data_IF_409707629941
#
_entry.id   IF_409707629941
#
_cell.length_a   1.000
_cell.length_b   1.000
_cell.length_c   1.000
_cell.angle_alpha   90.00
_cell.angle_beta   90.00
_cell.angle_gamma   90.00
#
_symmetry.space_group_name_H-M   'P 1'
#
loop_
_entity.id
_entity.type
_entity.pdbx_description
1 polymer ?
#
# COMPACT_ATOMS: atom_id res chain seq x y z
N UNK A 1 3.60 41.63 2.90
CA UNK A 1 1.66 41.21 2.71
C UNK A 1 1.81 39.33 2.41
N UNK A 2 2.56 38.91 1.63
CA UNK A 2 2.53 37.41 1.63
C UNK A 2 3.16 36.51 3.08
N UNK A 3 4.63 37.40 3.39
CA UNK A 3 5.01 36.87 4.80
C UNK A 3 3.79 37.07 5.82
N UNK A 4 2.65 38.01 5.62
CA UNK A 4 2.17 37.76 7.15
C UNK A 4 0.71 37.36 6.99
N UNK A 5 0.63 36.99 5.90
CA UNK A 5 -0.64 35.72 5.74
C UNK A 5 0.04 34.55 6.06
N UNK A 6 1.07 33.79 5.62
CA UNK A 6 1.88 32.73 5.60
C UNK A 6 2.04 32.51 7.40
N UNK A 7 2.55 33.64 7.85
CA UNK A 7 3.03 33.44 9.43
C UNK A 7 1.76 33.36 10.12
N UNK A 8 0.26 34.01 9.65
CA UNK A 8 -1.23 33.84 10.67
C UNK A 8 -1.30 32.51 10.35
N UNK A 9 -1.34 32.12 8.61
CA UNK A 9 -2.13 29.82 8.12
C UNK A 9 -0.94 29.58 9.18
N UNK A 10 0.38 29.34 9.36
CA UNK A 10 1.93 28.55 10.55
C UNK A 10 0.71 28.69 11.86
N UNK A 11 0.52 29.98 12.58
CA UNK A 11 -0.08 29.92 13.90
C UNK A 11 -1.29 29.16 14.08
N UNK A 12 -2.20 29.18 12.82
CA UNK A 12 -3.75 28.89 12.90
C UNK A 12 -3.22 27.56 12.74
N UNK A 13 -2.40 27.21 11.82
CA UNK A 13 -1.97 25.59 11.43
C UNK A 13 -1.34 24.68 12.75
N UNK A 14 -0.76 25.13 13.96
CA UNK A 14 -0.36 25.27 15.08
C UNK A 14 -1.44 25.24 16.05
N UNK A 15 -2.18 26.23 16.14
CA UNK A 15 -3.36 26.02 16.87
C UNK A 15 -4.24 24.78 16.73
N UNK A 16 -4.51 24.25 15.54
CA UNK A 16 -5.35 23.26 15.03
C UNK A 16 -4.55 22.15 15.68
N UNK A 17 -3.23 21.69 15.48
CA UNK A 17 -2.41 21.01 15.75
C UNK A 17 -2.11 20.67 17.63
N UNK A 18 -2.62 21.66 17.90
CA UNK A 18 -2.64 21.35 19.90
C UNK A 18 -1.42 22.48 20.13
N UNK A 19 -0.44 22.73 19.44
CA UNK A 19 0.99 23.15 19.66
C UNK A 19 0.83 24.75 20.12
N UNK A 20 -0.01 25.67 19.66
CA UNK A 20 0.04 27.40 19.71
C UNK A 20 -1.15 27.25 20.90
N UNK A 21 -0.18 28.10 22.42
CA UNK A 21 -1.71 28.12 23.76
C UNK A 21 -2.28 29.89 23.28
N UNK A 22 -2.26 30.41 22.00
CA UNK A 22 -2.25 31.78 22.27
C UNK A 22 -3.15 31.59 21.03
N UNK A 23 -3.13 30.74 20.39
CA UNK A 23 -4.43 30.30 19.30
C UNK A 23 -5.66 31.67 19.21
N UNK A 24 -6.07 31.54 20.23
CA UNK A 24 -7.19 32.55 20.58
C UNK A 24 -7.12 33.76 20.19
N UNK A 25 -5.98 34.55 20.18
CA UNK A 25 -5.86 35.61 19.41
C UNK A 25 -5.84 35.76 17.82
N UNK A 26 -6.12 34.61 17.12
CA UNK A 26 -6.25 34.80 15.82
C UNK A 26 -8.05 34.67 15.06
N UNK A 27 -8.97 34.58 16.19
CA UNK A 27 -9.96 34.85 15.85
C UNK A 27 -10.99 35.56 16.40
N UNK A 28 -11.21 36.08 15.58
CA UNK A 28 -12.39 37.56 15.97
C UNK A 28 -13.61 37.07 16.47
N UNK A 29 -13.47 37.77 17.70
CA UNK A 29 -14.64 37.24 18.39
C UNK A 29 -16.16 37.54 17.67
N UNK A 30 -17.17 36.90 17.99
CA UNK A 30 -18.37 36.92 17.67
C UNK A 30 -19.52 36.58 19.00
N UNK A 31 -20.15 37.22 19.32
CA UNK A 31 -21.24 36.85 20.60
C UNK A 31 -21.81 35.41 20.62
N UNK A 32 -21.54 34.83 19.21
CA UNK A 32 -22.87 34.23 19.34
C UNK A 32 -21.64 32.36 19.75
N UNK A 33 -20.39 32.30 19.39
CA UNK A 33 -19.49 31.46 19.49
C UNK A 33 -18.09 31.97 19.70
N UNK A 34 -17.61 31.69 21.21
CA UNK A 34 -16.14 32.84 21.59
C UNK A 34 -15.11 32.25 20.57
N UNK A 35 -13.66 32.66 20.50
CA UNK A 35 -12.85 32.45 20.11
C UNK A 35 -12.44 30.39 20.42
N UNK A 36 -12.36 30.30 21.43
CA UNK A 36 -11.97 28.56 22.34
C UNK A 36 -12.53 27.80 21.19
N UNK A 37 -14.37 28.10 21.18
CA UNK A 37 -15.24 27.19 20.69
C UNK A 37 -14.56 26.76 19.43
N UNK A 38 -14.76 27.92 18.71
CA UNK A 38 -14.43 27.93 17.16
C UNK A 38 -13.14 27.40 16.79
N UNK A 39 -12.31 27.16 17.98
CA UNK A 39 -10.55 26.79 17.49
C UNK A 39 -10.72 25.22 17.98
N UNK A 40 -11.74 24.72 19.23
CA UNK A 40 -12.01 22.99 19.35
C UNK A 40 -12.95 22.73 17.87
N UNK A 41 -13.73 23.68 17.66
CA UNK A 41 -14.41 22.94 16.31
C UNK A 41 -13.42 22.57 15.09
N UNK A 42 -12.27 23.14 15.03
CA UNK A 42 -11.51 23.53 14.15
C UNK A 42 -10.39 21.55 14.13
N UNK A 43 -9.81 21.98 15.21
CA UNK A 43 -9.37 21.00 16.04
C UNK A 43 -10.05 19.29 15.64
N UNK A 44 -11.27 19.30 16.39
CA UNK A 44 -12.40 18.06 16.42
C UNK A 44 -12.28 17.86 14.57
N UNK A 45 -12.78 18.66 13.50
CA UNK A 45 -13.01 18.87 12.39
C UNK A 45 -11.96 18.45 11.84
N UNK A 46 -10.50 18.74 11.92
CA UNK A 46 -9.02 18.37 11.20
C UNK A 46 -8.89 16.67 12.15
N UNK A 47 -9.02 15.96 13.06
CA UNK A 47 -9.20 14.71 13.42
C UNK A 47 -10.10 13.92 13.17
N UNK A 48 -11.33 14.33 13.04
CA UNK A 48 -12.32 13.57 12.10
C UNK A 48 -12.20 13.86 10.76
N UNK A 49 -11.60 14.08 9.90
CA UNK A 49 -11.24 14.49 8.37
C UNK A 49 -10.08 13.35 8.43
N UNK A 50 -8.95 13.51 9.70
CA UNK A 50 -7.96 12.16 9.15
C UNK A 50 -8.29 10.62 9.57
N UNK A 51 -9.04 10.60 10.77
CA UNK A 51 -9.63 9.27 10.88
C UNK A 51 -10.37 8.94 9.90
N UNK A 52 -11.52 9.80 9.41
CA UNK A 52 -12.16 9.66 7.92
C UNK A 52 -11.39 9.12 6.80
N UNK A 53 -10.38 9.90 6.61
CA UNK A 53 -9.50 9.27 5.48
C UNK A 53 -8.99 7.86 5.87
N UNK A 54 -7.73 7.34 7.01
CA UNK A 54 -7.97 6.60 7.73
C UNK A 54 -8.69 5.42 6.85
N UNK A 55 -9.96 5.56 7.39
CA UNK A 55 -10.95 4.24 7.75
C UNK A 55 -11.08 3.85 5.91
N UNK A 56 -11.06 5.16 4.82
CA UNK A 56 -11.08 4.74 3.77
C UNK A 56 -10.01 4.28 3.10
N UNK A 57 -8.82 4.67 3.66
CA UNK A 57 -7.76 4.03 3.18
C UNK A 57 -7.30 2.76 3.51
N UNK A 58 -7.92 1.99 4.52
CA UNK A 58 -7.53 0.88 5.65
C UNK A 58 -9.13 0.20 5.53
N UNK A 59 -10.06 0.27 4.66
CA UNK A 59 -11.43 0.06 4.61
C UNK A 59 -11.62 -1.78 5.26
N UNK A 60 -10.53 -2.15 5.02
CA UNK A 60 -10.96 -4.01 5.37
C UNK A 60 -10.32 -4.40 7.11
N UNK A 61 -9.07 -3.25 7.51
CA UNK A 61 -9.05 -3.69 8.44
C UNK A 61 -9.68 -2.52 9.45
N UNK A 62 -10.46 -1.77 8.69
CA UNK A 62 -11.86 -0.69 9.84
C UNK A 62 -12.76 -2.09 9.81
N UNK A 63 -13.46 -2.76 9.04
CA UNK A 63 -14.26 -3.65 8.63
C UNK A 63 -13.95 -4.71 9.98
N UNK A 64 -13.01 -5.11 9.88
CA UNK A 64 -12.61 -6.51 10.58
C UNK A 64 -12.28 -5.88 12.55
N UNK A 65 -11.96 -4.51 12.57
CA UNK A 65 -12.06 -3.91 13.66
C UNK A 65 -13.28 -4.19 14.84
N UNK A 66 -14.05 -3.10 13.35
CA UNK A 66 -15.39 -2.67 13.59
C UNK A 66 -15.02 -0.92 13.94
N UNK A 67 -15.87 0.04 14.23
CA UNK A 67 -16.13 1.21 14.63
C UNK A 67 -14.85 1.45 15.64
N UNK A 68 -15.27 0.80 16.82
CA UNK A 68 -14.84 1.09 18.35
C UNK A 68 -13.74 0.95 18.05
N UNK A 69 -12.46 -0.08 18.21
CA UNK A 69 -11.50 -0.66 17.80
C UNK A 69 -10.74 0.55 16.83
N UNK A 70 -11.18 0.37 15.79
CA UNK A 70 -10.55 1.21 14.50
C UNK A 70 -10.33 2.41 15.14
N UNK A 71 -11.41 3.32 15.38
CA UNK A 71 -11.70 4.62 16.12
C UNK A 71 -10.35 5.10 17.28
N UNK A 72 -10.13 4.17 18.24
CA UNK A 72 -8.82 4.50 19.15
C UNK A 72 -7.38 3.74 18.15
N UNK A 73 -7.23 3.09 17.66
CA UNK A 73 -6.42 3.20 16.66
C UNK A 73 -5.85 4.51 15.75
N UNK A 74 -6.62 4.65 14.69
CA UNK A 74 -6.82 6.00 14.15
C UNK A 74 -6.73 7.06 15.11
N UNK A 75 -7.35 7.68 16.15
CA UNK A 75 -7.00 8.78 17.03
C UNK A 75 -5.28 8.58 17.75
N UNK A 76 -5.32 7.44 17.63
CA UNK A 76 -4.14 7.18 18.35
C UNK A 76 -2.74 7.37 17.10
N UNK A 77 -3.36 6.74 15.83
CA UNK A 77 -2.13 6.79 15.16
C UNK A 77 -2.05 8.36 14.69
N UNK A 78 -3.38 9.75 14.40
CA UNK A 78 -3.35 10.98 14.29
C UNK A 78 -2.23 11.81 14.95
N UNK A 79 -2.28 11.39 16.22
CA UNK A 79 -2.26 12.23 17.25
C UNK A 79 -0.55 11.68 17.04
N UNK A 80 0.09 10.61 16.75
CA UNK A 80 1.78 10.59 16.73
C UNK A 80 1.77 10.96 15.29
N UNK A 81 1.09 10.69 14.23
CA UNK A 81 1.54 11.02 13.14
C UNK A 81 0.44 12.48 12.41
N UNK A 82 0.82 13.49 12.50
CA UNK A 82 0.32 14.43 12.24
C UNK A 82 0.37 14.86 10.73
N UNK A 83 -0.67 14.99 10.14
CA UNK A 83 -0.59 15.27 8.30
C UNK A 83 0.37 16.52 8.42
N UNK A 84 1.49 16.24 7.57
CA UNK A 84 2.40 17.20 7.35
C UNK A 84 2.26 17.77 6.36
N UNK A 85 1.15 16.90 5.01
CA UNK A 85 1.43 17.42 3.62
C UNK A 85 -0.01 18.07 3.30
N UNK A 86 -0.48 18.46 2.45
CA UNK A 86 -1.75 18.97 1.83
C UNK A 86 -2.56 17.48 0.96
N UNK A 87 -1.67 16.62 0.96
CA UNK A 87 -2.17 15.89 -0.20
C UNK A 87 -2.65 14.55 0.77
N UNK A 88 -4.05 14.39 1.13
CA UNK A 88 -4.22 13.44 2.25
C UNK A 88 -4.24 11.94 1.29
N UNK A 89 -4.00 11.83 0.57
CA UNK A 89 -3.72 10.64 -0.71
C UNK A 89 -2.09 9.52 0.07
N UNK A 90 -1.46 10.01 0.82
CA UNK A 90 -0.42 9.88 1.10
C UNK A 90 -0.73 9.46 2.63
N UNK A 91 -1.39 10.49 3.36
CA UNK A 91 -1.71 10.05 4.37
C UNK A 91 -2.12 8.76 5.22
N UNK A 92 -1.49 7.89 6.09
CA UNK A 92 -1.63 6.60 6.89
C UNK A 92 -0.49 5.66 6.42
N UNK A 93 0.05 5.76 5.15
CA UNK A 93 1.69 5.05 4.79
C UNK A 93 2.28 4.66 5.76
N UNK A 94 2.29 4.81 7.23
CA UNK A 94 2.82 4.80 8.49
C UNK A 94 2.65 4.13 8.83
N UNK A 95 0.52 3.62 8.72
CA UNK A 95 -0.28 3.15 9.56
C UNK A 95 0.28 1.72 9.46
N UNK A 96 0.32 0.56 8.76
CA UNK A 96 0.57 -0.90 8.81
C UNK A 96 2.07 -1.26 10.38
N UNK A 97 3.08 0.08 9.91
CA UNK A 97 3.69 -0.27 10.85
C UNK A 97 3.60 0.14 12.22
N UNK A 98 2.86 1.40 12.50
CA UNK A 98 2.36 1.65 13.78
C UNK A 98 1.79 0.53 14.06
N UNK A 99 0.64 -0.65 13.83
CA UNK A 99 0.00 -1.07 13.48
C UNK A 99 0.72 -2.61 14.52
N UNK A 100 1.72 -2.85 13.85
CA UNK A 100 2.89 -3.77 14.07
C UNK A 100 3.43 -3.40 15.06
N UNK A 101 4.08 -2.14 15.73
CA UNK A 101 5.07 -1.51 16.66
C UNK A 101 3.68 -1.75 18.00
N UNK A 102 2.75 -1.62 18.03
CA UNK A 102 1.69 -1.18 19.23
C UNK A 102 0.54 -2.42 19.28
N UNK A 103 0.27 -3.08 18.28
CA UNK A 103 -0.42 -4.15 18.73
C UNK A 103 0.85 -5.49 18.37
N UNK A 104 1.52 -6.09 18.72
CA UNK A 104 2.60 -7.06 18.50
C UNK A 104 1.85 -8.43 18.59
N UNK A 105 0.84 -8.64 19.33
CA UNK A 105 0.18 -9.72 19.50
C UNK A 105 -0.76 -10.37 18.63
N UNK A 106 -1.16 -9.31 17.32
CA UNK A 106 -2.36 -9.38 16.96
C UNK A 106 -1.97 -9.04 15.31
N UNK A 107 -0.80 -9.74 15.01
CA UNK A 107 0.09 -9.95 13.74
C UNK A 107 -0.98 -9.70 12.70
N UNK A 108 -2.16 -9.99 12.42
CA UNK A 108 -2.86 -9.88 11.44
C UNK A 108 -3.39 -8.66 11.03
N UNK A 109 -3.11 -7.68 11.96
CA UNK A 109 -3.90 -6.11 11.68
C UNK A 109 -2.92 -5.41 10.86
N UNK A 110 -1.52 -5.71 10.90
CA UNK A 110 -0.54 -5.53 10.85
C UNK A 110 -0.75 -5.60 9.10
N UNK A 111 -0.91 -7.00 9.06
CA UNK A 111 -1.20 -7.10 7.38
C UNK A 111 -1.99 -6.95 7.05
N UNK A 112 -3.27 -6.95 7.04
CA UNK A 112 -4.49 -6.64 6.69
C UNK A 112 -4.16 -4.94 5.96
N UNK A 113 -3.64 -4.19 7.15
CA UNK A 113 -3.30 -2.66 7.08
C UNK A 113 -2.38 -2.88 5.40
N UNK A 114 -1.27 -3.54 5.43
CA UNK A 114 -0.36 -3.68 5.15
C UNK A 114 -0.94 -3.66 3.28
N UNK A 115 -2.09 -4.52 3.61
CA UNK A 115 -2.56 -5.12 2.18
C UNK A 115 -3.75 -4.15 1.60
N UNK A 116 -3.89 -3.65 2.00
CA UNK A 116 -5.15 -2.42 2.31
C UNK A 116 -4.15 -0.72 1.40
N UNK A 117 -2.98 -1.13 2.05
CA UNK A 117 -2.30 -0.01 1.52
C UNK A 117 -1.71 -0.19 0.51
N UNK A 118 -1.58 -1.79 -0.25
CA UNK A 118 -0.46 -1.96 -1.24
C UNK A 118 -1.77 -2.21 -1.96
N UNK A 119 -3.00 -2.44 -2.19
CA UNK A 119 -4.39 -2.59 -3.13
C UNK A 119 -4.43 -0.72 -3.61
N UNK A 120 -4.33 0.37 -2.17
CA UNK A 120 -4.32 1.44 -2.97
C UNK A 120 -3.29 2.36 -3.75
N UNK A 121 -1.91 1.70 -3.43
CA UNK A 121 -0.71 2.17 -3.90
C UNK A 121 -0.79 1.80 -5.47
N UNK A 122 -1.31 0.50 -5.57
CA UNK A 122 -1.48 -0.44 -6.78
C UNK A 122 -2.57 0.40 -8.25
N UNK A 123 -3.75 0.50 -7.39
CA UNK A 123 -4.73 1.48 -7.90
C UNK A 123 -3.95 2.92 -8.65
N UNK A 124 -3.18 3.98 -7.46
CA UNK A 124 -2.42 4.77 -7.82
C UNK A 124 -1.44 5.12 -8.62
N UNK A 125 -1.00 4.00 -8.97
CA UNK A 125 0.76 3.68 -9.05
C UNK A 125 0.71 4.12 -10.74
N UNK A 126 1.99 4.51 -11.06
CA UNK A 126 2.12 5.32 -12.60
C UNK A 126 1.28 4.46 -13.67
N UNK A 127 0.89 4.80 -14.64
CA UNK A 127 0.17 4.19 -16.10
C UNK A 127 1.53 4.07 -16.80
N UNK A 128 2.24 2.83 -16.60
CA UNK A 128 3.40 2.38 -17.57
C UNK A 128 2.90 1.70 -17.99
N UNK A 129 3.29 1.32 -19.95
CA UNK A 129 2.69 0.24 -20.36
C UNK A 129 3.20 -0.93 -19.93
N UNK A 130 2.39 -2.03 -19.21
CA UNK A 130 3.20 -3.29 -19.19
C UNK A 130 4.14 -3.90 -20.58
N UNK A 131 4.81 -4.88 -20.40
CA UNK A 131 5.04 -5.78 -20.94
C UNK A 131 4.35 -7.04 -21.94
N UNK A 132 4.06 -6.75 -23.13
CA UNK A 132 2.90 -7.56 -23.33
C UNK A 132 4.19 -8.50 -24.81
N UNK A 133 3.44 -9.24 -25.51
CA UNK A 133 3.85 -10.32 -26.13
C UNK A 133 4.77 -9.75 -27.30
N UNK A 134 3.95 -8.95 -27.96
CA UNK A 134 4.11 -8.05 -28.90
C UNK A 134 5.53 -7.31 -28.84
N UNK A 135 5.73 -6.58 -27.98
CA UNK A 135 7.36 -6.10 -27.03
C UNK A 135 8.26 -6.74 -27.30
N UNK A 136 8.08 -8.34 -26.53
CA UNK A 136 8.66 -9.82 -26.62
C UNK A 136 9.08 -9.61 -28.13
N UNK A 137 8.39 -9.74 -28.76
CA UNK A 137 8.57 -9.82 -30.54
C UNK A 137 9.35 -9.23 -31.27
N UNK A 138 9.35 -7.62 -30.96
CA UNK A 138 9.81 -6.69 -31.28
C UNK A 138 11.46 -6.68 -30.76
N UNK A 139 11.48 -7.38 -29.71
CA UNK A 139 13.29 -7.27 -29.37
C UNK A 139 13.72 -8.09 -29.77
N UNK A 140 12.85 -9.46 -30.35
CA UNK A 140 13.50 -11.08 -30.45
C UNK A 140 14.51 -11.24 -29.55
N UNK A 141 15.87 -11.81 -30.15
CA UNK A 141 16.77 -12.04 -29.10
C UNK A 141 17.25 -11.51 -28.17
N UNK A 142 17.13 -10.16 -28.14
CA UNK A 142 17.44 -9.16 -27.24
C UNK A 142 16.94 -9.19 -25.70
N UNK A 143 15.61 -9.65 -25.70
CA UNK A 143 14.78 -10.02 -24.69
C UNK A 143 15.36 -11.04 -23.98
N UNK A 144 15.65 -12.16 -24.49
CA UNK A 144 17.02 -12.67 -23.31
C UNK A 144 17.40 -12.03 -22.29
N UNK A 145 18.40 -11.04 -22.66
CA UNK A 145 19.12 -10.95 -21.59
C UNK A 145 18.60 -9.70 -21.69
N UNK A 146 17.62 -9.09 -21.56
CA UNK A 146 16.97 -7.85 -20.92
C UNK A 146 17.12 -7.87 -19.57
N UNK A 147 17.35 -6.95 -18.59
CA UNK A 147 16.71 -6.91 -17.19
C UNK A 147 14.96 -6.80 -17.52
N UNK A 148 14.05 -7.46 -16.48
CA UNK A 148 12.99 -7.27 -16.43
C UNK A 148 12.84 -6.21 -14.69
N UNK A 149 12.19 -5.60 -14.86
CA UNK A 149 11.13 -5.26 -13.38
C UNK A 149 9.71 -5.41 -13.10
N UNK A 150 9.35 -5.67 -12.10
CA UNK A 150 8.01 -5.24 -11.35
C UNK A 150 7.55 -3.93 -12.14
N UNK A 151 6.12 -4.02 -12.87
CA UNK A 151 5.57 -2.87 -13.00
C UNK A 151 5.21 -1.96 -11.67
N UNK A 152 5.32 -0.29 -11.82
CA UNK A 152 4.83 -0.13 -10.83
C UNK A 152 3.95 0.07 -9.46
N UNK A 153 2.80 -0.17 -9.88
CA UNK A 153 1.48 -0.87 -9.62
C UNK A 153 1.92 -2.38 -8.94
N UNK A 154 2.57 -3.22 -9.05
CA UNK A 154 2.86 -3.99 -8.82
C UNK A 154 3.67 -4.58 -7.49
N UNK A 155 3.70 -5.15 -6.40
CA UNK A 155 4.28 -5.40 -5.26
C UNK A 155 4.31 -6.50 -4.51
N UNK A 156 5.23 -7.06 -3.68
CA UNK A 156 5.39 -8.51 -2.94
C UNK A 156 5.23 -8.10 -1.45
N UNK A 157 4.04 -9.16 -1.04
CA UNK A 157 4.03 -8.28 0.86
C UNK A 157 3.95 -10.30 1.34
N UNK A 158 5.33 -10.06 2.32
CA UNK A 158 4.90 -11.83 3.16
C UNK A 158 3.82 -11.31 4.42
N UNK A 159 3.34 -12.65 3.94
CA UNK A 159 2.27 -12.73 5.28
C UNK A 159 2.30 -14.05 6.19
N UNK A 160 2.68 -14.05 7.59
CA UNK A 160 2.61 -14.87 8.78
C UNK A 160 1.26 -15.49 8.78
N UNK A 161 -0.06 -14.86 8.63
CA UNK A 161 -0.93 -14.45 9.14
C UNK A 161 -2.12 -15.63 7.91
N UNK A 162 -3.34 -15.97 8.23
CA UNK A 162 -4.46 -16.00 7.15
C UNK A 162 -4.89 -14.68 6.41
N UNK A 163 -4.28 -13.95 6.49
CA UNK A 163 -4.70 -12.58 5.99
C UNK A 163 -5.11 -12.22 4.83
N UNK A 164 -4.76 -12.53 4.21
CA UNK A 164 -5.53 -12.64 2.33
C UNK A 164 -7.28 -13.52 2.23
N UNK A 165 -7.33 -14.56 2.93
CA UNK A 165 -8.17 -14.94 3.37
C UNK A 165 -9.63 -13.91 4.17
N UNK A 166 -8.69 -14.05 5.37
CA UNK A 166 -9.50 -12.55 6.26
C UNK A 166 -10.00 -11.42 4.85
N UNK A 167 -9.13 -10.88 4.45
CA UNK A 167 -9.56 -9.95 3.11
C UNK A 167 -10.52 -9.86 2.61
N UNK A 168 -10.46 -11.25 1.91
CA UNK A 168 -11.36 -11.45 0.97
C UNK A 168 -12.76 -11.44 1.29
N UNK A 169 -12.83 -12.50 2.52
CA UNK A 169 -14.22 -12.88 3.15
C UNK A 169 -14.32 -11.68 3.08
N UNK A 170 -14.11 -10.53 3.82
CA UNK A 170 -14.27 -9.05 4.35
C UNK A 170 -15.05 -8.29 3.06
N UNK A 171 -13.92 -8.05 2.20
CA UNK A 171 -14.45 -8.17 0.90
C UNK A 171 -15.74 -8.64 0.04
N UNK A 172 -15.89 -9.80 -0.16
CA UNK A 172 -17.28 -10.09 0.09
C UNK A 172 -18.18 -10.02 0.62
N UNK A 173 -18.39 -9.65 1.82
CA UNK A 173 -19.11 -9.19 2.85
C UNK A 173 -19.61 -10.51 3.22
N UNK A 174 -18.74 -11.67 3.46
CA UNK A 174 -18.75 -12.94 4.14
C UNK A 174 -17.83 -12.20 5.80
N UNK A 175 -18.69 -14.09 6.53
CA UNK A 175 -18.08 -14.01 8.19
C UNK A 175 -16.39 -14.36 7.35
N UNK A 176 -15.51 -13.63 8.30
CA UNK A 176 -13.53 -13.70 8.01
C UNK A 176 -14.24 -15.29 8.65
N UNK A 177 -12.86 -15.74 8.14
CA UNK A 177 -12.42 -17.28 8.75
C UNK A 177 -11.75 -16.56 10.41
N UNK A 178 -11.81 -17.83 11.02
CA UNK A 178 -10.87 -17.85 12.36
C UNK A 178 -9.22 -17.06 12.07
N UNK A 179 -8.73 -16.26 12.64
CA UNK A 179 -7.26 -15.77 12.66
C UNK A 179 -6.49 -17.20 12.96
N UNK A 180 -5.46 -17.41 11.87
CA UNK A 180 -4.56 -18.68 12.24
C UNK A 180 -2.98 -18.14 11.71
N UNK A 181 -2.00 -18.30 12.56
CA UNK A 181 -0.85 -17.86 11.93
C UNK A 181 -0.27 -19.27 10.80
N UNK A 182 -0.23 -19.14 9.77
CA UNK A 182 0.57 -20.25 8.75
C UNK A 182 1.87 -20.57 8.75
N UNK A 183 1.74 -21.98 8.43
CA UNK A 183 2.84 -22.86 8.92
C UNK A 183 4.28 -22.82 8.30
N UNK A 184 4.06 -21.71 7.37
CA UNK A 184 5.37 -20.89 6.94
C UNK A 184 4.68 -19.84 6.48
N UNK A 185 5.44 -18.56 5.95
CA UNK A 185 5.21 -17.62 5.27
C UNK A 185 4.85 -17.76 3.92
N UNK A 186 3.75 -16.52 3.76
CA UNK A 186 3.01 -16.99 1.84
C UNK A 186 3.54 -15.50 1.53
N UNK A 187 4.00 -15.85 0.07
CA UNK A 187 3.89 -13.99 -0.36
C UNK A 187 2.59 -13.90 -1.31
N UNK A 188 2.70 -13.18 -1.26
CA UNK A 188 1.13 -11.95 -1.91
C UNK A 188 1.52 -11.08 -2.69
N UNK A 189 1.18 -11.70 -4.09
CA UNK A 189 1.51 -10.45 -5.00
C UNK A 189 0.42 -9.29 -4.89
N UNK A 190 0.48 -8.11 -5.23
CA UNK A 190 -0.29 -7.52 -5.13
C UNK A 190 0.00 -6.38 -6.14
N UNK A 191 -1.23 -6.21 -7.32
CA UNK A 191 -1.10 -5.54 -8.69
C UNK A 191 -2.41 -4.42 -9.02
N UNK A 192 -2.22 -3.73 -10.59
CA UNK A 192 -3.41 -3.13 -11.16
C UNK A 192 -3.64 -4.23 -12.85
N UNK A 193 -4.64 -4.63 -12.66
CA UNK A 193 -4.65 -4.83 -14.29
C UNK A 193 -5.99 -3.94 -14.31
N UNK A 194 -5.52 -2.80 -15.27
CA UNK A 194 -6.68 -1.92 -15.78
C UNK A 194 -6.80 -1.17 -14.88
N UNK A 195 -7.88 -1.12 -14.67
CA UNK A 195 -8.02 -0.06 -13.34
C UNK A 195 -8.33 -0.55 -12.04
N UNK A 196 -8.07 -1.81 -12.14
CA UNK A 196 -8.64 -2.81 -11.05
C UNK A 196 -7.23 -3.26 -10.28
N UNK A 197 -7.36 -2.97 -8.85
CA UNK A 197 -5.88 -3.99 -7.96
C UNK A 197 -6.72 -5.20 -7.75
N UNK A 198 -5.74 -6.01 -7.70
CA UNK A 198 -5.72 -7.30 -7.83
C UNK A 198 -5.00 -7.78 -6.80
N UNK A 199 -5.08 -8.97 -6.10
CA UNK A 199 -3.79 -10.04 -4.98
C UNK A 199 -3.84 -11.10 -5.44
N UNK A 200 -2.80 -11.71 -5.10
CA UNK A 200 -2.97 -13.03 -5.18
C UNK A 200 -2.07 -13.96 -3.97
N UNK A 201 -1.91 -15.06 -3.28
CA UNK A 201 -0.99 -15.93 -3.08
C UNK A 201 0.08 -16.68 -4.34
N UNK A 202 0.98 -16.12 -3.67
CA UNK A 202 2.17 -17.25 -4.57
C UNK A 202 2.73 -18.48 -4.01
N UNK A 203 3.20 -19.28 -5.08
CA UNK A 203 3.89 -20.28 -4.70
C UNK A 203 5.49 -19.91 -4.29
N UNK A 204 6.08 -20.60 -3.80
CA UNK A 204 7.28 -20.17 -3.30
C UNK A 204 8.51 -19.97 -4.41
N UNK A 205 8.34 -20.77 -5.52
CA UNK A 205 9.23 -20.81 -6.70
C UNK A 205 8.55 -19.17 -7.60
N UNK A 206 7.85 -19.10 -7.42
CA UNK A 206 7.22 -17.76 -8.22
C UNK A 206 7.30 -16.73 -7.10
N UNK A 207 7.17 -16.56 -6.03
CA UNK A 207 7.57 -15.45 -5.20
C UNK A 207 9.10 -15.70 -5.51
N UNK A 208 10.11 -16.39 -5.33
CA UNK A 208 11.52 -16.17 -5.44
C UNK A 208 11.97 -15.93 -6.65
N UNK A 209 11.54 -15.96 -7.96
CA UNK A 209 11.51 -15.50 -9.46
C UNK A 209 11.05 -14.04 -9.81
N UNK A 210 9.47 -13.65 -8.51
CA UNK A 210 9.50 -12.18 -8.77
C UNK A 210 10.40 -11.16 -7.95
N UNK A 211 11.06 -12.12 -7.06
CA UNK A 211 12.00 -10.86 -6.14
C UNK A 211 13.40 -10.67 -6.91
N UNK A 212 13.44 -11.90 -7.77
CA UNK A 212 15.05 -11.68 -8.42
C UNK A 212 14.89 -10.38 -10.03
N UNK A 213 13.45 -10.85 -10.62
CA UNK A 213 13.08 -9.90 -11.21
C UNK A 213 12.76 -8.63 -11.11
N UNK A 214 12.36 -8.00 -9.65
CA UNK A 214 12.75 -7.14 -8.54
C UNK A 214 13.53 -6.42 -9.09
N UNK A 215 14.67 -7.27 -8.41
CA UNK A 215 16.23 -6.67 -8.53
C UNK A 215 17.07 -6.19 -10.28
N UNK A 216 16.32 -6.60 -11.22
CA UNK A 216 16.73 -6.41 -12.98
C UNK A 216 16.94 -7.57 -13.42
N UNK A 217 16.95 -8.86 -13.11
CA UNK A 217 16.71 -9.56 -13.01
C UNK A 217 16.21 -10.14 -14.51
N UNK A 218 17.15 -10.78 -15.60
CA UNK A 218 17.09 -11.02 -16.84
C UNK A 218 15.97 -12.19 -17.12
N UNK A 219 15.75 -12.71 -18.39
CA UNK A 219 15.37 -13.82 -18.93
C UNK A 219 16.42 -15.60 -18.81
N UNK A 220 17.30 -15.45 -18.81
CA UNK A 220 18.47 -16.15 -18.91
C UNK A 220 19.10 -16.46 -17.24
N UNK A 221 18.57 -15.00 -16.39
CA UNK A 221 19.16 -15.37 -15.03
C UNK A 221 17.78 -16.32 -14.37
N UNK A 222 16.22 -15.73 -14.66
CA UNK A 222 15.48 -16.89 -14.07
C UNK A 222 15.21 -18.04 -14.52
N UNK A 223 15.35 -18.12 -16.01
CA UNK A 223 15.73 -19.78 -16.46
C UNK A 223 16.95 -20.87 -15.69
N UNK A 224 17.62 -20.05 -15.77
CA UNK A 224 18.88 -20.33 -15.02
C UNK A 224 18.55 -21.15 -13.24
N UNK A 225 17.70 -19.82 -12.96
CA UNK A 225 17.43 -20.31 -11.47
C UNK A 225 16.06 -21.42 -11.24
N UNK A 226 15.02 -21.08 -12.21
CA UNK A 226 14.21 -22.24 -12.23
C UNK A 226 14.63 -24.04 -12.49
N UNK A 227 15.40 -23.73 -13.25
CA UNK A 227 16.15 -24.92 -13.47
C UNK A 227 16.99 -25.51 -12.17
N UNK A 228 17.06 -25.06 -11.21
CA UNK A 228 18.26 -25.49 -10.08
C UNK A 228 16.84 -25.17 -8.86
N UNK A 229 15.43 -25.06 -8.88
CA UNK A 229 14.53 -25.17 -7.72
C UNK A 229 13.54 -26.49 -8.13
N UNK A 230 13.36 -26.66 -9.78
CA UNK A 230 12.34 -27.76 -9.99
C UNK A 230 12.96 -28.82 -10.85
N UNK A 231 12.69 -29.84 -11.05
CA UNK A 231 13.27 -30.85 -12.20
C UNK A 231 13.17 -30.08 -13.28
N UNK A 232 14.65 -30.21 -13.83
CA UNK A 232 14.90 -29.92 -15.40
C UNK A 232 13.85 -30.44 -16.82
N UNK A 233 13.34 -31.13 -16.32
CA UNK A 233 12.51 -31.93 -17.04
C UNK A 233 11.32 -30.81 -16.79
N UNK A 234 11.06 -30.05 -16.13
CA UNK A 234 9.50 -29.19 -16.06
C UNK A 234 9.57 -27.85 -15.94
N UNK A 235 11.34 -27.37 -16.37
CA UNK A 235 11.71 -26.44 -15.56
C UNK A 235 11.13 -25.40 -16.89
N UNK A 236 11.34 -25.46 -17.79
CA UNK A 236 11.05 -24.55 -18.91
C UNK A 236 9.29 -24.56 -19.58
N UNK A 237 8.51 -25.68 -18.97
CA UNK A 237 7.16 -25.66 -19.06
C UNK A 237 6.63 -24.84 -17.95
N UNK A 238 7.49 -25.10 -16.63
CA UNK A 238 7.19 -23.97 -15.52
C UNK A 238 7.28 -22.67 -15.91
N UNK A 239 8.32 -22.34 -16.60
CA UNK A 239 9.36 -20.56 -16.31
C UNK A 239 7.85 -20.46 -17.85
N UNK A 240 7.52 -20.91 -18.71
CA UNK A 240 6.27 -20.57 -19.82
C UNK A 240 5.43 -20.40 -19.02
N UNK A 241 4.79 -20.87 -18.32
CA UNK A 241 3.22 -21.21 -17.56
C UNK A 241 3.32 -19.74 -16.63
N UNK A 242 4.61 -19.69 -15.95
CA UNK A 242 4.72 -18.80 -15.08
C UNK A 242 4.56 -17.06 -15.80
N UNK A 243 5.44 -16.98 -16.82
CA UNK A 243 6.06 -15.90 -17.69
C UNK A 243 4.72 -15.68 -18.46
N UNK A 244 3.78 -16.68 -19.21
CA UNK A 244 2.53 -16.09 -19.77
C UNK A 244 1.42 -15.62 -18.71
N UNK A 245 1.40 -16.06 -17.41
CA UNK A 245 0.50 -15.71 -16.47
C UNK A 245 1.16 -13.79 -16.37
N UNK A 246 1.96 -14.04 -16.05
CA UNK A 246 2.97 -12.32 -15.44
C UNK A 246 2.55 -11.12 -16.82
N UNK A 247 2.20 -11.97 -18.08
CA UNK A 247 2.16 -10.80 -19.11
C UNK A 247 0.58 -10.80 -19.10
N UNK A 248 -0.49 -11.78 -19.18
CA UNK A 248 -1.62 -11.69 -18.36
C UNK A 248 -2.09 -10.65 -17.68
N UNK A 249 -1.40 -10.74 -16.70
CA UNK A 249 -1.94 -10.36 -15.31
C UNK A 249 -1.09 -8.64 -15.13
N UNK A 250 0.41 -8.47 -16.60
CA UNK A 250 0.66 -6.87 -16.54
C UNK A 250 1.58 -6.24 -15.47
N UNK A 251 1.88 -7.72 -14.68
CA UNK A 251 2.98 -7.28 -13.74
C UNK A 251 4.47 -6.78 -14.15
N UNK A 252 5.20 -7.11 -15.14
CA UNK A 252 6.22 -6.56 -15.74
C UNK A 252 6.49 -5.73 -16.37
N UNK A 253 7.79 -5.11 -16.76
CA UNK A 253 7.96 -4.18 -17.32
C UNK A 253 9.38 -4.26 -17.71
N UNK A 254 10.46 -3.64 -18.86
CA UNK A 254 11.76 -3.89 -19.06
C UNK A 254 12.30 -3.10 -17.65
N UNK A 255 13.67 -3.54 -17.52
CA UNK A 255 14.11 -2.29 -16.20
C UNK A 255 14.68 -1.22 -16.83
N UNK A 256 14.71 -0.83 -17.99
CA UNK A 256 14.75 0.38 -18.88
C UNK A 256 14.14 1.34 -18.41
N UNK A 257 13.13 0.91 -18.23
CA UNK A 257 11.63 1.29 -18.46
C UNK A 257 11.15 1.74 -16.69
N UNK A 258 11.55 1.20 -15.94
CA UNK A 258 11.35 1.19 -14.54
C UNK A 258 12.35 2.57 -14.12
N UNK A 259 13.68 2.68 -14.62
CA UNK A 259 14.76 3.57 -14.39
C UNK A 259 14.11 4.83 -14.65
N UNK A 260 13.04 5.03 -15.74
CA UNK A 260 12.44 6.52 -16.18
C UNK A 260 11.61 7.30 -15.35
N UNK A 261 11.04 6.09 -14.48
CA UNK A 261 10.03 6.52 -13.60
C UNK A 261 10.17 6.80 -12.18
N UNK A 262 11.55 6.68 -11.56
CA UNK A 262 12.19 6.87 -10.69
C UNK A 262 12.95 8.65 -10.60
#
# INVERSE_FOLDING_TARGET
>A
MADALYAIQQRFLAAIMGEDVDAEALIVDDARVGAARRIGIYRNNYRASLTGVLADHFERLHAYLGDAQFGHIADAYVKAHPSTTRNLRYYGAALPDFVAHHFQEDGELAELARLDWALRHAFDAPDTPPLDAGAIGMLGEQWVGAGLALHPSARLLAMDHNSAALWSALDAGEAPPAVAVLAAPVDVLVWRNGLQPHFRSLAAVEAATLVRIGRGASFADISAHLVNEVEEATAMETLAALLARWLADGVLILADQAAAVT
#
